data_IF_790559060423
#
_entry.id   IF_790559060423
#
_cell.length_a   1.000
_cell.length_b   1.000
_cell.length_c   1.000
_cell.angle_alpha   90.00
_cell.angle_beta   90.00
_cell.angle_gamma   90.00
#
_symmetry.space_group_name_H-M   'P 1'
#
loop_
_entity.id
_entity.type
_entity.pdbx_description
1 polymer ?
#
# COMPACT_ATOMS: atom_id res chain seq x y z
N UNK A 1 -17.39 -19.75 9.28
CA UNK A 1 -16.69 -19.70 8.30
C UNK A 1 -14.68 -20.34 8.57
N UNK A 2 -14.60 -21.03 7.73
CA UNK A 2 -13.44 -21.76 8.28
C UNK A 2 -11.90 -20.56 8.08
N UNK A 3 -10.84 -21.11 9.31
CA UNK A 3 -9.50 -20.21 8.61
C UNK A 3 -9.22 -21.19 7.50
N UNK A 4 -8.35 -20.45 7.21
CA UNK A 4 -7.39 -21.14 5.67
C UNK A 4 -6.03 -21.96 6.96
N UNK A 5 -5.88 -23.06 6.84
CA UNK A 5 -4.68 -23.63 6.83
C UNK A 5 -3.58 -23.63 6.39
N UNK A 6 -2.37 -23.61 7.02
CA UNK A 6 -1.28 -23.60 5.92
C UNK A 6 -1.02 -24.84 5.16
N UNK A 7 -0.43 -24.63 3.86
CA UNK A 7 -0.33 -25.58 3.15
C UNK A 7 1.04 -25.55 2.90
N UNK A 8 1.41 -26.47 2.48
CA UNK A 8 2.74 -27.15 2.12
C UNK A 8 3.32 -26.34 0.23
N UNK A 9 1.76 -26.47 -0.69
CA UNK A 9 2.68 -26.45 -2.01
C UNK A 9 1.54 -25.21 -2.65
N UNK A 10 1.39 -24.29 -1.72
CA UNK A 10 0.43 -23.29 -1.91
C UNK A 10 1.06 -21.83 -1.22
N UNK A 11 1.97 -20.56 -2.04
CA UNK A 11 2.40 -20.14 -1.37
C UNK A 11 1.48 -19.00 -1.38
N UNK A 12 0.53 -18.76 -2.17
CA UNK A 12 -0.84 -17.49 -2.37
C UNK A 12 -1.50 -17.41 -1.32
N UNK A 13 -2.13 -18.66 -0.90
CA UNK A 13 -3.00 -19.03 0.31
C UNK A 13 -1.95 -18.96 1.78
N UNK A 14 -1.15 -19.25 1.80
CA UNK A 14 0.07 -19.14 2.41
C UNK A 14 -0.01 -17.61 3.33
N UNK A 15 0.37 -16.90 2.36
CA UNK A 15 0.19 -15.43 2.26
C UNK A 15 -0.74 -14.60 3.09
N UNK A 16 -1.75 -15.41 2.52
CA UNK A 16 -3.20 -14.92 2.80
C UNK A 16 -3.84 -15.33 4.38
N UNK A 17 -3.21 -17.02 4.73
CA UNK A 17 -3.70 -17.41 5.65
C UNK A 17 -2.73 -16.56 6.98
N UNK A 18 -1.53 -16.02 6.63
CA UNK A 18 -0.87 -15.30 7.72
C UNK A 18 -0.83 -14.25 7.83
N UNK A 19 -1.77 -13.56 7.04
CA UNK A 19 -1.78 -12.09 7.29
C UNK A 19 -3.21 -12.13 7.91
N UNK A 20 -2.48 -11.09 9.56
CA UNK A 20 -3.39 -10.45 10.10
C UNK A 20 -3.29 -9.22 10.71
N UNK A 21 -4.67 -8.37 10.54
CA UNK A 21 -4.46 -6.75 10.77
C UNK A 21 -4.21 -6.61 12.40
N UNK A 22 -2.95 -5.74 12.93
CA UNK A 22 -3.29 -5.34 14.40
C UNK A 22 -4.10 -3.88 14.46
N UNK A 23 -4.94 -3.48 15.13
CA UNK A 23 -5.55 -2.35 15.37
C UNK A 23 -4.07 -1.83 15.89
N UNK A 24 -4.42 -0.21 15.62
CA UNK A 24 -3.69 0.75 15.72
C UNK A 24 -3.84 1.57 17.86
N UNK A 25 -3.22 1.01 18.37
CA UNK A 25 -2.50 1.98 19.58
C UNK A 25 -1.98 2.69 19.33
N UNK A 26 -2.24 4.15 20.30
CA UNK A 26 -1.14 5.28 20.55
C UNK A 26 0.31 4.81 20.71
N UNK A 27 0.66 4.05 22.01
CA UNK A 27 1.61 3.31 22.26
C UNK A 27 3.04 2.84 20.65
N UNK A 28 2.40 2.13 19.89
CA UNK A 28 2.71 1.95 18.15
C UNK A 28 3.30 3.28 17.85
N UNK A 29 3.29 4.20 18.01
CA UNK A 29 3.98 5.03 17.55
C UNK A 29 3.70 5.98 16.43
N UNK A 30 4.99 6.45 15.38
CA UNK A 30 4.68 7.03 13.98
C UNK A 30 4.70 5.74 13.15
N UNK A 31 5.58 4.49 13.46
CA UNK A 31 5.91 3.41 12.58
C UNK A 31 4.70 2.69 12.53
N UNK A 32 4.02 1.97 13.70
CA UNK A 32 2.68 1.44 13.95
C UNK A 32 1.95 2.51 13.23
N UNK A 33 1.63 3.60 13.10
CA UNK A 33 0.37 4.71 12.23
C UNK A 33 0.53 4.61 10.82
N UNK A 34 2.04 4.92 10.74
CA UNK A 34 2.05 4.73 9.10
C UNK A 34 1.89 3.04 8.42
N UNK A 35 1.87 2.20 9.22
CA UNK A 35 1.97 0.01 8.62
C UNK A 35 0.10 0.61 8.36
N UNK A 36 -0.19 0.81 9.42
CA UNK A 36 -1.92 1.28 9.78
C UNK A 36 -2.84 1.39 9.12
N UNK A 37 -2.14 2.70 8.79
CA UNK A 37 -2.74 3.45 7.53
C UNK A 37 -3.43 2.63 5.95
N UNK A 38 -1.71 2.71 5.78
CA UNK A 38 -1.53 1.60 4.76
C UNK A 38 -2.32 0.51 4.31
N UNK A 39 -1.85 -0.06 5.71
CA UNK A 39 -3.19 -1.67 5.39
C UNK A 39 -4.70 -1.42 5.62
N UNK A 40 -5.11 -0.30 6.16
CA UNK A 40 -6.66 -0.34 6.04
C UNK A 40 -7.01 0.74 5.01
N UNK A 41 -6.23 1.29 4.08
CA UNK A 41 -6.40 1.75 2.85
C UNK A 41 -6.25 0.45 1.92
N UNK A 42 -5.38 -0.02 1.93
CA UNK A 42 -5.28 -1.39 0.59
C UNK A 42 -6.29 -2.01 0.64
N UNK A 43 -6.21 -2.62 1.76
CA UNK A 43 -7.64 -3.79 2.30
C UNK A 43 -8.41 -3.03 2.01
N UNK A 44 -9.09 -1.75 1.84
CA UNK A 44 -10.49 -1.20 1.59
C UNK A 44 -10.42 -1.21 -0.01
N UNK A 45 -9.35 -0.73 -0.62
CA UNK A 45 -9.11 -0.87 -1.77
C UNK A 45 -9.07 -2.11 -2.63
N UNK A 46 -8.76 -3.39 -1.66
CA UNK A 46 -9.06 -5.07 -2.12
C UNK A 46 -10.59 -5.78 -1.89
N UNK A 47 -11.29 -4.68 -1.29
CA UNK A 47 -12.94 -5.55 -0.38
C UNK A 47 -13.30 -5.71 -1.91
N UNK A 48 -13.41 -5.88 -2.73
CA UNK A 48 -14.18 -6.37 -3.67
C UNK A 48 -13.66 -8.24 -4.00
N UNK A 49 -12.11 -7.76 -4.56
CA UNK A 49 -11.51 -9.09 -4.71
C UNK A 49 -11.19 -9.97 -3.60
N UNK A 50 -10.99 -9.58 -2.21
CA UNK A 50 -10.95 -10.36 -0.83
C UNK A 50 -12.75 -11.03 -1.19
N UNK A 51 -13.87 -9.96 -1.04
CA UNK A 51 -15.07 -10.35 -0.82
C UNK A 51 -15.30 -11.75 -2.15
N UNK A 52 -14.40 -12.10 -3.72
CA UNK A 52 -15.07 -12.38 -4.57
C UNK A 52 -14.09 -14.03 -4.03
N UNK A 53 -13.06 -13.20 -3.68
CA UNK A 53 -11.83 -15.31 -3.12
C UNK A 53 -12.95 -15.59 -1.63
N UNK A 54 -13.42 -15.18 -1.44
CA UNK A 54 -14.25 -15.27 0.15
C UNK A 54 -15.65 -16.38 -0.11
N UNK A 55 -16.07 -15.75 -1.36
CA UNK A 55 -16.76 -16.79 -2.37
C UNK A 55 -16.38 -18.13 -3.11
N UNK A 56 -15.88 -17.98 -4.03
CA UNK A 56 -15.43 -18.83 -4.54
C UNK A 56 -14.31 -19.99 -4.09
N UNK A 57 -13.81 -19.48 -2.39
CA UNK A 57 -13.25 -20.52 -1.58
C UNK A 57 -14.07 -20.84 -0.17
N UNK A 58 -14.74 -20.23 0.06
CA UNK A 58 -15.54 -20.56 1.21
C UNK A 58 -14.71 -20.18 2.77
N UNK A 59 -13.13 -19.73 2.40
CA UNK A 59 -12.66 -18.77 3.87
C UNK A 59 -12.88 -18.20 4.50
N UNK A 60 -12.62 -17.30 5.29
CA UNK A 60 -12.59 -15.66 5.78
C UNK A 60 -11.54 -15.36 5.08
N UNK A 61 -11.75 -14.13 4.16
CA UNK A 61 -10.60 -13.23 3.85
C UNK A 61 -9.80 -12.17 4.82
N UNK A 62 -8.97 -11.61 4.81
CA UNK A 62 -8.45 -10.55 5.49
C UNK A 62 -9.46 -8.99 5.02
N UNK A 63 -9.54 -8.62 5.95
CA UNK A 63 -10.62 -6.99 6.04
C UNK A 63 -9.70 -6.30 7.03
N UNK A 64 -9.65 -5.61 6.51
CA UNK A 64 -9.18 -3.86 7.55
C UNK A 64 -9.77 -3.95 9.07
N UNK A 65 -10.67 -4.71 9.43
CA UNK A 65 -11.29 -4.43 10.67
C UNK A 65 -10.96 -2.91 11.32
N UNK A 66 -11.63 -1.77 11.49
CA UNK A 66 -10.74 -1.01 11.95
C UNK A 66 -12.47 -0.20 12.61
N UNK A 67 -12.49 0.55 13.79
CA UNK A 67 -13.77 0.64 14.20
C UNK A 67 -13.39 2.45 14.22
N UNK A 68 -14.31 3.54 14.29
CA UNK A 68 -14.30 5.01 14.41
C UNK A 68 -13.60 5.42 14.89
N UNK A 69 -13.03 4.58 16.11
CA UNK A 69 -12.49 4.89 17.68
C UNK A 69 -11.05 5.29 17.07
N UNK A 70 -10.71 3.50 16.50
CA UNK A 70 -9.39 3.52 15.79
C UNK A 70 -8.92 4.69 14.67
N UNK A 71 -9.71 4.98 13.66
CA UNK A 71 -9.54 5.88 12.74
C UNK A 71 -9.71 7.45 13.36
N UNK A 72 -10.31 7.89 15.02
CA UNK A 72 -9.79 9.04 15.66
C UNK A 72 -8.22 9.18 16.10
N UNK A 73 -7.84 7.96 16.56
CA UNK A 73 -6.49 7.97 17.24
C UNK A 73 -5.65 8.38 15.92
N UNK A 74 -6.15 7.69 14.63
CA UNK A 74 -5.00 7.60 13.46
C UNK A 74 -4.77 9.15 12.89
N UNK A 75 -5.80 9.80 12.95
CA UNK A 75 -6.39 10.98 12.08
C UNK A 75 -5.20 11.95 13.50
N UNK A 76 -5.86 12.20 14.92
CA UNK A 76 -5.29 12.48 15.94
C UNK A 76 -3.89 12.60 15.30
N UNK A 77 -2.85 11.14 14.96
CA UNK A 77 -1.50 11.06 15.47
C UNK A 77 -0.98 11.88 13.81
N UNK A 78 -1.97 11.46 12.83
CA UNK A 78 -1.41 11.89 11.98
C UNK A 78 -1.32 13.16 11.58
N UNK A 79 -2.49 13.99 12.51
CA UNK A 79 -2.50 15.26 12.31
C UNK A 79 -1.48 16.37 12.92
N UNK A 80 -1.25 15.22 14.49
CA UNK A 80 0.34 15.86 15.01
C UNK A 80 1.58 15.69 13.70
N UNK A 81 1.90 14.81 13.29
CA UNK A 81 3.16 14.28 12.37
C UNK A 81 2.53 15.53 11.57
N UNK A 82 2.18 15.80 10.59
CA UNK A 82 1.55 17.10 9.68
C UNK A 82 1.73 18.36 9.98
N UNK A 83 1.77 18.67 11.53
CA UNK A 83 1.80 19.69 12.13
C UNK A 83 3.32 19.79 12.39
N UNK A 84 4.17 19.03 12.85
CA UNK A 84 5.42 19.07 13.50
C UNK A 84 6.11 18.80 11.49
N UNK A 85 5.79 17.93 10.80
CA UNK A 85 6.45 18.72 9.42
C UNK A 85 6.02 19.68 9.04
N UNK A 86 5.06 20.70 9.26
CA UNK A 86 4.63 21.84 8.75
C UNK A 86 5.56 22.58 9.13
N UNK A 87 5.77 22.63 10.77
CA UNK A 87 7.26 23.64 11.14
C UNK A 87 8.65 23.14 10.83
N UNK A 88 8.93 22.52 10.15
CA UNK A 88 9.69 22.18 9.80
C UNK A 88 9.96 22.73 8.51
N UNK A 89 9.31 23.02 7.56
CA UNK A 89 9.05 23.51 6.34
C UNK A 89 9.38 25.13 7.01
N UNK A 90 8.62 25.67 7.60
CA UNK A 90 8.61 26.82 7.84
C UNK A 90 10.09 27.53 8.37
N UNK A 91 10.47 26.63 9.14
CA UNK A 91 12.07 27.21 9.70
C UNK A 91 12.55 26.82 8.45
N UNK A 92 12.68 25.98 8.10
CA UNK A 92 13.71 25.78 6.65
C UNK A 92 13.56 26.86 5.74
N UNK A 93 11.97 27.52 5.39
CA UNK A 93 11.76 28.92 4.49
C UNK A 93 12.20 29.62 5.07
N UNK A 94 12.60 30.11 6.19
CA UNK A 94 13.03 31.32 7.24
C UNK A 94 14.34 31.32 6.71
N UNK A 95 14.78 30.10 7.30
CA UNK A 95 16.61 29.90 6.92
C UNK A 95 16.57 30.83 5.10
N UNK A 96 16.03 30.09 4.03
CA UNK A 96 15.94 30.61 2.84
C UNK A 96 15.75 32.30 2.68
N UNK A 97 15.37 32.33 3.05
CA UNK A 97 14.88 34.17 3.27
C UNK A 97 15.95 34.73 3.71
N UNK A 98 16.13 33.79 5.05
CA UNK A 98 17.33 34.95 5.81
C UNK A 98 19.20 35.60 5.00
N UNK A 99 19.35 33.58 4.57
CA UNK A 99 20.31 33.73 3.20
C UNK A 99 20.32 34.13 2.08
N UNK A 100 19.14 34.26 1.64
CA UNK A 100 18.87 34.74 0.42
C UNK A 100 19.16 36.65 0.26
N UNK A 101 18.56 37.17 1.70
CA UNK A 101 18.81 38.41 2.32
C UNK A 101 20.63 38.93 2.17
N UNK A 102 21.30 38.01 2.74
CA UNK A 102 22.85 38.25 3.13
C UNK A 102 23.59 38.02 1.80
N UNK A 103 23.30 36.86 0.67
CA UNK A 103 23.75 36.92 -0.28
C UNK A 103 23.38 38.00 -1.29
N UNK A 104 21.99 38.82 -1.41
CA UNK A 104 21.81 39.56 -2.11
C UNK A 104 22.74 41.43 -1.56
N UNK A 105 23.09 40.89 0.01
CA UNK A 105 23.32 42.32 0.50
C UNK A 105 25.01 41.66 1.42
N UNK A 106 25.57 41.17 0.58
CA UNK A 106 26.90 40.65 1.02
C UNK A 106 27.95 41.52 1.95
N UNK A 107 27.73 42.71 2.45
CA UNK A 107 28.42 43.76 3.29
C UNK A 107 27.78 45.33 3.36
N UNK A 108 26.99 45.14 4.60
CA UNK A 108 27.11 47.05 4.57
C UNK A 108 29.09 47.51 5.70
N UNK A 109 29.42 46.27 5.73
CA UNK A 109 30.70 46.79 6.53
C UNK A 109 31.84 46.45 5.15
N UNK A 110 32.97 46.92 5.17
CA UNK A 110 34.33 46.66 5.07
C UNK A 110 35.60 46.64 3.78
N UNK A 111 35.84 48.33 3.21
CA UNK A 111 37.16 48.49 2.93
C UNK A 111 37.40 48.22 1.78
N UNK A 112 37.74 48.89 0.68
CA UNK A 112 38.10 49.75 0.16
C UNK A 112 39.94 48.53 -0.52
N UNK A 113 40.53 47.62 -0.10
CA UNK A 113 41.70 47.15 -0.93
C UNK A 113 41.42 45.74 -1.89
N UNK A 114 42.33 45.85 -2.91
CA UNK A 114 42.35 45.53 -4.03
C UNK A 114 42.69 43.65 -3.98
N UNK A 115 43.36 43.33 -2.87
CA UNK A 115 43.89 41.95 -1.87
C UNK A 115 42.70 40.94 -1.57
N UNK A 116 41.65 42.05 -1.33
CA UNK A 116 40.32 41.20 -0.75
C UNK A 116 39.32 40.95 -2.42
N UNK A 117 39.40 40.94 -3.35
CA UNK A 117 38.75 40.74 -4.75
C UNK A 117 39.11 39.13 -5.00
N UNK A 118 39.86 38.18 -4.74
CA UNK A 118 39.87 36.57 -4.67
C UNK A 118 39.13 36.05 -3.04
N UNK A 119 39.72 36.91 -2.25
CA UNK A 119 38.65 36.39 -0.89
C UNK A 119 37.26 36.74 -0.92
N UNK A 120 36.71 37.63 -1.51
CA UNK A 120 35.76 38.20 -1.46
C UNK A 120 34.60 36.94 -2.22
N UNK A 121 35.54 37.01 -3.93
CA UNK A 121 35.22 36.22 -4.70
C UNK A 121 34.85 34.15 -3.98
N UNK A 122 35.51 33.86 -3.12
CA UNK A 122 35.63 32.73 -2.66
C UNK A 122 34.32 32.64 -1.26
N UNK A 123 34.17 33.94 -0.85
CA UNK A 123 33.07 34.15 0.22
C UNK A 123 31.58 34.10 -0.75
N UNK A 124 31.46 34.86 -1.64
CA UNK A 124 30.61 34.70 -2.41
C UNK A 124 29.96 33.34 -2.76
N UNK A 125 31.36 32.69 -3.44
CA UNK A 125 31.26 31.39 -3.73
C UNK A 125 30.51 30.58 -2.81
N UNK A 126 31.25 30.58 -1.40
CA UNK A 126 30.49 30.24 0.19
C UNK A 126 28.91 30.36 0.48
N UNK A 127 28.70 31.44 0.19
CA UNK A 127 27.55 32.07 0.66
C UNK A 127 26.45 31.15 -0.66
N UNK A 128 26.39 31.47 -1.76
CA UNK A 128 25.76 30.80 -2.67
C UNK A 128 25.46 29.57 -2.21
N UNK A 129 26.76 28.80 -2.01
CA UNK A 129 26.66 27.14 -2.13
C UNK A 129 25.84 26.89 -0.55
N UNK A 130 25.94 27.64 0.26
CA UNK A 130 25.07 27.90 1.06
C UNK A 130 23.79 28.04 1.19
N UNK A 131 23.42 29.04 0.56
CA UNK A 131 22.30 29.16 -0.05
C UNK A 131 21.44 28.20 -0.78
N UNK A 132 22.23 27.41 -1.51
CA UNK A 132 21.53 26.41 -2.47
C UNK A 132 21.41 25.24 -1.69
N UNK A 133 21.95 24.85 -0.75
CA UNK A 133 22.18 24.08 0.52
C UNK A 133 20.54 24.48 1.17
N UNK A 134 20.38 25.19 1.75
CA UNK A 134 19.08 25.78 2.12
C UNK A 134 17.85 25.80 1.29
N UNK A 135 18.39 25.70 0.01
CA UNK A 135 17.20 25.87 -0.81
C UNK A 135 16.73 24.19 -1.15
N UNK A 136 17.69 23.83 -1.33
CA UNK A 136 17.83 22.19 -1.41
C UNK A 136 16.68 21.04 0.10
N UNK A 137 17.54 22.03 1.57
CA UNK A 137 16.81 21.17 2.70
C UNK A 137 15.13 21.70 2.48
N UNK A 138 15.22 23.25 1.95
CA UNK A 138 13.76 23.19 2.28
C UNK A 138 12.58 23.01 1.04
N UNK A 139 13.36 22.35 -0.12
CA UNK A 139 12.67 21.70 -0.93
C UNK A 139 12.32 19.90 -0.39
N UNK A 140 13.23 19.33 0.33
CA UNK A 140 13.08 18.70 0.90
C UNK A 140 11.99 18.20 2.01
N UNK A 141 12.23 19.45 2.84
CA UNK A 141 11.39 19.07 4.26
C UNK A 141 9.66 19.42 3.28
N UNK A 142 9.26 20.24 1.86
CA UNK A 142 8.11 20.19 1.73
C UNK A 142 7.78 19.05 1.04
N UNK A 143 8.71 18.13 0.66
CA UNK A 143 8.32 16.73 -0.03
C UNK A 143 7.95 15.73 1.02
N UNK A 144 8.49 16.31 2.49
CA UNK A 144 8.79 15.08 3.67
C UNK A 144 6.39 15.69 3.86
N UNK A 145 6.37 16.83 3.81
CA UNK A 145 5.47 17.44 4.49
C UNK A 145 3.87 16.65 3.38
N UNK A 146 4.26 16.97 2.57
CA UNK A 146 3.47 16.38 1.39
C UNK A 146 3.37 14.97 1.53
N UNK A 147 4.33 14.29 2.09
CA UNK A 147 3.96 12.76 1.83
C UNK A 147 3.89 12.08 3.66
N UNK A 148 3.31 13.14 3.92
CA UNK A 148 2.21 12.92 5.85
C UNK A 148 1.64 13.09 5.22
N UNK A 149 1.00 14.44 4.38
CA UNK A 149 -0.08 15.12 4.25
C UNK A 149 -0.88 13.80 3.39
N UNK A 150 -0.40 13.18 2.61
CA UNK A 150 -0.81 12.28 1.39
C UNK A 150 -1.06 10.91 2.33
N UNK A 151 -0.36 10.35 3.36
CA UNK A 151 -0.45 9.22 3.97
C UNK A 151 -1.83 9.39 4.73
N UNK A 152 -2.05 10.67 5.74
CA UNK A 152 -2.99 10.73 6.47
C UNK A 152 -4.42 10.78 5.57
N UNK A 153 -3.92 11.30 4.50
CA UNK A 153 -5.10 10.98 3.24
C UNK A 153 -5.46 9.93 2.65
N UNK A 154 -4.75 9.02 3.18
CA UNK A 154 -5.63 7.54 2.48
C UNK A 154 -6.35 7.50 3.29
N UNK A 155 -6.46 7.98 4.42
CA UNK A 155 -8.20 6.94 5.64
C UNK A 155 -8.72 7.61 5.18
N UNK A 156 -9.07 9.06 4.14
CA UNK A 156 -10.54 9.61 3.55
C UNK A 156 -11.77 8.85 2.98
N UNK A 157 -11.12 8.52 1.48
CA UNK A 157 -12.00 7.37 0.98
C UNK A 157 -12.34 6.26 2.01
N UNK A 158 -11.97 5.98 2.93
CA UNK A 158 -12.62 4.47 3.68
C UNK A 158 -13.28 5.75 4.77
N UNK A 159 -13.25 6.53 5.51
CA UNK A 159 -13.97 7.25 6.15
C UNK A 159 -15.07 7.74 5.42
N UNK A 160 -15.26 8.12 4.48
CA UNK A 160 -15.96 8.82 3.04
C UNK A 160 -16.89 7.43 3.09
N UNK A 161 -16.90 6.27 2.90
CA UNK A 161 -17.46 4.65 2.60
C UNK A 161 -18.14 4.73 4.12
N UNK A 162 -17.19 4.55 5.37
CA UNK A 162 -18.05 4.07 6.44
C UNK A 162 -19.12 5.18 6.93
N UNK A 163 -19.08 6.49 6.79
CA UNK A 163 -20.28 7.34 6.74
C UNK A 163 -21.29 7.28 5.46
N UNK A 164 -21.03 7.19 4.35
CA UNK A 164 -22.07 6.30 3.47
C UNK A 164 -22.82 5.19 3.99
N UNK A 165 -22.19 4.41 4.95
CA UNK A 165 -22.96 3.20 5.58
C UNK A 165 -23.90 3.49 7.17
N UNK A 166 -23.71 4.96 7.61
CA UNK A 166 -23.92 5.93 8.73
C UNK A 166 -23.79 5.43 9.78
N UNK A 167 -22.16 4.61 9.84
CA UNK A 167 -21.29 4.54 10.78
C UNK A 167 -21.13 5.69 11.99
N UNK A 168 -21.29 6.04 13.35
CA UNK A 168 -21.47 6.65 14.12
C UNK A 168 -19.99 6.56 14.96
N UNK A 169 -19.48 7.19 15.49
CA UNK A 169 -18.05 7.19 16.72
C UNK A 169 -17.02 8.27 16.02
N UNK A 170 -17.08 8.83 14.82
CA UNK A 170 -16.10 9.88 14.32
C UNK A 170 -15.75 11.33 15.42
N UNK A 171 -15.26 11.43 15.49
CA UNK A 171 -14.98 12.93 16.02
C UNK A 171 -15.40 14.25 15.22
N UNK A 172 -16.19 14.98 15.46
CA UNK A 172 -16.71 16.07 14.82
C UNK A 172 -15.83 16.79 13.75
N UNK A 173 -16.19 16.97 12.72
CA UNK A 173 -16.23 17.26 11.57
C UNK A 173 -14.60 16.39 11.09
N UNK A 174 -14.52 15.06 11.19
CA UNK A 174 -13.63 14.18 10.81
C UNK A 174 -13.50 14.05 9.21
N UNK A 175 -14.07 14.94 8.27
CA UNK A 175 -13.37 14.33 7.11
C UNK A 175 -12.70 16.07 6.56
N UNK A 176 -13.31 17.09 7.91
CA UNK A 176 -12.75 18.34 7.42
C UNK A 176 -11.07 18.29 8.05
N UNK A 177 -10.78 17.41 8.76
CA UNK A 177 -9.49 16.80 9.44
C UNK A 177 -8.74 15.91 8.37
N UNK A 178 -9.18 15.49 7.67
CA UNK A 178 -8.42 14.56 6.75
C UNK A 178 -8.12 15.21 5.04
N UNK A 179 -6.61 15.60 4.89
CA UNK A 179 -6.20 16.36 3.91
C UNK A 179 -6.67 15.82 2.40
N UNK A 180 -7.07 16.17 1.28
CA UNK A 180 -7.35 15.81 0.28
C UNK A 180 -5.83 15.64 -0.81
N UNK A 181 -5.07 15.68 -0.04
CA UNK A 181 -3.76 15.51 -1.21
C UNK A 181 -3.53 14.17 -1.02
N UNK A 182 -2.97 13.50 -2.47
CA UNK A 182 -2.65 12.40 -2.92
C UNK A 182 -1.35 11.98 -1.96
N UNK A 183 -1.09 10.78 -1.58
CA UNK A 183 -0.06 10.25 -1.36
C UNK A 183 1.25 10.04 -2.79
N UNK A 184 2.24 10.62 -2.37
CA UNK A 184 3.10 10.64 -3.69
C UNK A 184 3.76 9.68 -3.92
N UNK A 185 3.85 9.06 -5.45
CA UNK A 185 4.51 8.22 -5.50
C UNK A 185 5.90 7.67 -5.35
N UNK A 186 6.78 9.32 -5.23
CA UNK A 186 7.90 8.90 -4.56
C UNK A 186 8.39 8.48 -3.32
N UNK A 187 6.91 8.13 -2.61
CA UNK A 187 7.13 7.94 -0.61
C UNK A 187 7.13 6.66 -0.62
N UNK A 188 6.91 5.97 -1.78
CA UNK A 188 7.14 4.07 -1.51
C UNK A 188 8.37 3.61 -2.13
N UNK A 189 9.36 5.02 -3.09
CA UNK A 189 10.61 4.09 -3.45
C UNK A 189 12.01 4.37 -2.59
N UNK A 190 13.17 3.09 -2.18
CA UNK A 190 13.86 3.47 -1.17
C UNK A 190 14.80 4.43 -1.66
N UNK A 191 14.75 5.84 -2.60
CA UNK A 191 15.31 6.14 -3.15
C UNK A 191 15.70 8.06 -2.39
N UNK A 192 16.54 8.87 -2.81
CA UNK A 192 17.06 9.90 -1.74
C UNK A 192 16.58 10.70 -1.62
N UNK A 193 15.00 10.46 -2.00
CA UNK A 193 14.14 11.49 -1.60
C UNK A 193 12.69 10.54 0.14
N UNK A 194 13.31 9.60 0.34
CA UNK A 194 12.57 8.84 1.25
C UNK A 194 13.12 8.94 2.89
N UNK A 195 14.61 9.15 2.38
CA UNK A 195 14.87 9.86 3.59
C UNK A 195 14.29 10.43 4.46
N UNK A 196 13.54 10.92 4.24
CA UNK A 196 12.61 12.69 4.76
C UNK A 196 11.68 11.52 5.34
N UNK A 197 10.77 10.62 5.20
CA UNK A 197 10.21 9.35 6.45
C UNK A 197 10.93 9.10 6.88
N UNK A 198 11.24 9.52 8.27
CA UNK A 198 12.58 8.54 9.43
C UNK A 198 12.12 7.49 9.54
N UNK A 199 11.11 6.67 9.02
CA UNK A 199 10.63 5.25 9.62
C UNK A 199 10.79 4.16 7.74
N UNK A 200 10.90 3.35 7.77
CA UNK A 200 10.92 2.47 6.27
C UNK A 200 9.64 1.99 6.39
N UNK A 201 8.99 2.02 7.76
CA UNK A 201 7.41 1.55 8.20
C UNK A 201 6.68 1.50 7.33
N UNK A 202 6.52 2.82 6.15
CA UNK A 202 5.48 2.54 5.35
C UNK A 202 6.10 1.71 4.24
N UNK A 203 7.19 2.04 3.91
CA UNK A 203 7.79 1.57 2.48
C UNK A 203 7.68 0.33 2.96
N UNK A 204 7.80 -0.77 3.96
CA UNK A 204 7.69 -2.11 4.19
C UNK A 204 6.02 -2.39 4.16
N UNK A 205 5.05 -1.52 4.66
CA UNK A 205 3.64 -1.81 4.85
C UNK A 205 3.42 -1.91 3.52
N UNK A 206 3.81 -1.10 2.74
CA UNK A 206 3.11 -1.01 1.27
C UNK A 206 3.62 -2.20 0.14
N UNK A 207 4.97 -2.89 0.56
CA UNK A 207 5.35 -3.93 -0.12
C UNK A 207 4.79 -5.18 0.29
N UNK A 208 4.17 -5.65 1.71
CA UNK A 208 3.27 -6.35 2.20
C UNK A 208 1.82 -6.02 1.70
N UNK A 209 1.75 -4.96 1.39
CA UNK A 209 0.57 -5.08 1.08
C UNK A 209 0.40 -5.89 -0.63
N UNK A 210 1.12 -5.12 -1.00
CA UNK A 210 1.66 -5.48 -2.44
C UNK A 210 1.76 -7.24 -2.91
N UNK A 211 2.55 -7.76 -1.68
CA UNK A 211 2.57 -9.02 -2.03
C UNK A 211 1.32 -10.15 -1.34
N UNK A 212 0.80 -9.79 -0.48
CA UNK A 212 -0.82 -9.63 0.17
C UNK A 212 -2.11 -9.63 -1.55
N UNK A 213 -2.30 -8.40 -2.17
CA UNK A 213 -2.84 -8.40 -3.49
C UNK A 213 -2.34 -9.23 -4.53
N UNK A 214 -0.99 -9.27 -4.80
CA UNK A 214 -0.57 -9.92 -5.50
C UNK A 214 -0.68 -12.11 -5.47
N UNK A 215 -1.15 -12.39 -4.47
CA UNK A 215 -1.61 -13.48 -3.82
C UNK A 215 -3.33 -13.81 -4.11
N UNK A 216 -4.10 -13.17 -3.61
CA UNK A 216 -5.43 -12.56 -4.08
C UNK A 216 -5.12 -12.93 -5.52
N UNK A 217 -4.87 -11.87 -6.33
CA UNK A 217 -5.08 -11.80 -7.83
C UNK A 217 -4.43 -13.36 -8.48
N UNK A 218 -3.94 -13.89 -8.25
CA UNK A 218 -3.14 -14.47 -8.38
C UNK A 218 -4.24 -16.35 -8.46
N UNK A 219 -5.08 -16.22 -7.00
CA UNK A 219 -5.75 -17.21 -6.98
C UNK A 219 -6.87 -16.69 -7.57
N UNK A 220 -7.36 -15.60 -8.03
CA UNK A 220 -8.43 -15.43 -8.50
C UNK A 220 -8.42 -15.65 -9.86
N UNK A 221 -6.99 -15.14 -10.32
CA UNK A 221 -7.04 -15.47 -12.05
C UNK A 221 -7.13 -17.18 -12.23
N UNK A 222 -6.68 -18.07 -11.10
CA UNK A 222 -6.72 -19.37 -11.96
C UNK A 222 -8.50 -19.63 -11.65
N UNK A 223 -9.46 -19.03 -10.66
CA UNK A 223 -10.74 -19.73 -10.68
C UNK A 223 -11.35 -18.86 -11.61
N UNK A 224 -10.58 -17.71 -12.13
CA UNK A 224 -12.34 -16.84 -12.91
C UNK A 224 -12.54 -18.02 -14.52
N UNK A 225 -13.47 -17.49 -14.30
CA UNK A 225 -13.43 -18.12 -16.41
C UNK A 225 -12.84 -17.65 -17.01
N UNK A 226 -12.78 -18.35 -18.38
CA UNK A 226 -11.37 -17.51 -19.37
C UNK A 226 -12.49 -16.97 -20.13
N UNK A 227 -12.58 -16.06 -20.72
CA UNK A 227 -13.35 -15.09 -21.96
C UNK A 227 -12.67 -15.30 -22.90
N UNK A 228 -11.33 -15.85 -23.13
CA UNK A 228 -10.46 -15.95 -23.96
C UNK A 228 -10.94 -17.28 -25.20
N UNK A 229 -11.21 -16.98 -26.15
CA UNK A 229 -11.96 -18.38 -27.36
C UNK A 229 -10.57 -19.08 -27.50
N UNK A 230 -9.67 -19.85 -27.36
CA UNK A 230 -8.74 -20.09 -27.26
C UNK A 230 -8.31 -21.09 -25.91
N UNK A 231 -8.29 -20.24 -24.44
CA UNK A 231 -8.75 -20.88 -23.38
C UNK A 231 -9.71 -21.67 -23.34
N UNK A 232 -11.11 -21.22 -23.95
CA UNK A 232 -12.31 -22.02 -23.55
C UNK A 232 -11.98 -23.42 -24.42
N UNK A 233 -11.52 -23.19 -25.91
CA UNK A 233 -11.37 -24.36 -26.33
C UNK A 233 -10.19 -25.58 -26.03
N UNK A 234 -9.56 -25.17 -25.36
CA UNK A 234 -8.66 -26.07 -24.29
C UNK A 234 -8.84 -26.52 -22.71
N UNK A 235 -10.36 -26.69 -22.24
CA UNK A 235 -11.06 -26.52 -21.22
C UNK A 235 -11.05 -26.11 -20.19
N UNK A 236 -10.60 -24.29 -20.70
CA UNK A 236 -10.46 -23.75 -19.53
C UNK A 236 -11.50 -23.55 -18.13
N UNK A 237 -12.71 -23.58 -18.88
CA UNK A 237 -13.97 -23.71 -18.13
C UNK A 237 -13.70 -24.44 -17.06
N UNK A 238 -13.58 -25.72 -17.13
CA UNK A 238 -13.12 -26.93 -16.63
C UNK A 238 -12.28 -26.76 -15.78
N UNK A 239 -11.32 -26.53 -16.11
CA UNK A 239 -9.52 -26.37 -15.27
C UNK A 239 -9.71 -25.32 -14.28
N UNK A 240 -10.78 -24.10 -14.68
CA UNK A 240 -11.10 -22.73 -13.76
C UNK A 240 -12.10 -23.26 -12.33
N UNK A 241 -13.35 -23.81 -13.03
CA UNK A 241 -13.60 -24.98 -11.86
C UNK A 241 -12.49 -26.22 -10.60
N UNK A 242 -11.59 -26.67 -11.65
CA UNK A 242 -11.03 -27.42 -10.55
C UNK A 242 -9.62 -26.41 -9.90
N UNK A 243 -9.74 -25.38 -10.24
CA UNK A 243 -9.22 -24.97 -9.76
C UNK A 243 -9.85 -24.00 -7.92
N UNK A 244 -10.90 -24.01 -8.70
CA UNK A 244 -12.36 -23.69 -7.39
C UNK A 244 -12.05 -24.45 -6.47
N UNK A 245 -11.89 -26.30 -6.71
CA UNK A 245 -12.39 -27.23 -5.90
C UNK A 245 -11.19 -27.16 -4.71
N UNK A 246 -10.37 -26.79 -5.80
CA UNK A 246 -8.76 -26.76 -5.55
C UNK A 246 -8.48 -26.08 -3.94
N UNK A 247 -8.65 -24.75 -4.69
CA UNK A 247 -8.82 -23.75 -3.46
C UNK A 247 -9.81 -23.76 -2.31
N UNK A 248 -10.87 -24.22 -2.28
CA UNK A 248 -12.04 -24.77 -1.58
C UNK A 248 -11.63 -25.20 -0.30
N UNK A 249 -13.04 -25.77 0.63
CA UNK A 249 -12.71 -26.78 1.38
C UNK A 249 -12.67 -27.80 0.86
N UNK A 250 -13.30 -28.25 -0.30
CA UNK A 250 -12.73 -30.08 -0.71
C UNK A 250 -11.22 -30.10 -0.84
N UNK A 251 -10.73 -29.16 -1.54
CA UNK A 251 -9.73 -29.48 -2.13
C UNK A 251 -8.43 -29.22 -0.81
N UNK A 252 -8.69 -28.91 0.27
CA UNK A 252 -7.44 -29.20 1.97
C UNK A 252 -6.51 -29.82 2.08
N UNK A 253 -7.13 -31.07 1.57
CA UNK A 253 -6.10 -32.18 1.77
C UNK A 253 -5.24 -32.30 0.33
N UNK A 254 -5.24 -31.90 -0.76
CA UNK A 254 -5.14 -31.99 -2.15
C UNK A 254 -3.68 -30.77 -2.07
N UNK A 255 -3.96 -29.83 -1.50
CA UNK A 255 -2.98 -28.40 -1.01
C UNK A 255 -1.78 -29.08 -0.05
N UNK A 256 -2.07 -29.81 0.62
CA UNK A 256 -1.21 -31.04 1.47
C UNK A 256 -0.14 -31.85 0.71
N UNK A 257 -0.66 -32.39 -0.17
CA UNK A 257 -0.14 -33.31 -0.92
C UNK A 257 0.52 -33.24 -2.56
N UNK A 258 0.03 -31.64 -3.26
CA UNK A 258 0.55 -31.55 -4.72
C UNK A 258 0.19 -29.86 -4.98
N UNK A 259 0.64 -29.02 -5.69
CA UNK A 259 0.46 -28.09 -6.54
C UNK A 259 -0.95 -27.63 -7.13
N UNK A 260 -1.12 -26.89 -7.31
CA UNK A 260 -2.86 -26.74 -7.96
C UNK A 260 -2.87 -27.00 -9.80
N UNK A 261 -1.47 -27.26 -10.08
CA UNK A 261 -1.19 -27.27 -11.76
C UNK A 261 -1.43 -28.87 -11.59
N UNK A 262 -0.65 -29.74 -11.02
CA UNK A 262 -0.27 -31.25 -10.56
C UNK A 262 -1.90 -31.80 -10.78
N UNK A 263 -2.70 -31.21 -9.73
CA UNK A 263 -4.08 -31.35 -9.35
C UNK A 263 -5.10 -31.22 -10.23
N UNK A 264 -4.85 -30.10 -11.19
CA UNK A 264 -5.56 -29.92 -12.27
C UNK A 264 -5.25 -30.73 -13.01
N UNK A 265 -4.45 -31.11 -13.86
CA UNK A 265 -3.55 -32.29 -14.98
C UNK A 265 -4.11 -33.24 -14.35
N UNK A 266 -4.00 -33.75 -13.40
CA UNK A 266 -4.88 -34.94 -12.64
C UNK A 266 -6.11 -34.86 -12.56
N UNK A 267 -6.64 -34.15 -12.12
CA UNK A 267 -8.63 -34.13 -12.38
C UNK A 267 -8.67 -34.17 -13.82
N UNK A 268 -7.72 -33.47 -14.38
CA UNK A 268 -8.71 -33.20 -16.22
C UNK A 268 -8.79 -34.59 -16.68
N UNK A 269 -7.83 -35.77 -16.19
CA UNK A 269 -7.75 -37.03 -17.04
C UNK A 269 -9.36 -37.50 -16.72
N UNK A 270 -9.48 -37.29 -15.59
CA UNK A 270 -10.93 -37.81 -15.38
C UNK A 270 -11.92 -37.30 -15.80
N UNK A 271 -12.20 -36.04 -16.09
CA UNK A 271 -13.06 -34.92 -16.82
C UNK A 271 -13.03 -35.52 -18.20
N UNK A 272 -11.82 -35.40 -19.09
CA UNK A 272 -11.57 -35.69 -20.48
C UNK A 272 -12.76 -37.64 -20.23
N UNK A 273 -11.93 -38.42 -19.99
CA UNK A 273 -12.47 -39.79 -19.84
C UNK A 273 -14.45 -39.79 -19.72
N UNK A 274 -14.79 -39.07 -18.85
CA UNK A 274 -16.14 -39.12 -18.48
C UNK A 274 -16.98 -38.21 -19.74
N UNK A 275 -16.57 -37.74 -20.66
CA UNK A 275 -16.70 -36.31 -21.94
C UNK A 275 -16.48 -37.97 -22.73
N UNK A 276 -15.74 -38.81 -22.77
CA UNK A 276 -15.62 -39.49 -23.73
C UNK A 276 -16.70 -40.75 -23.68
N UNK A 277 -17.16 -41.23 -22.01
CA UNK A 277 -17.94 -41.91 -22.22
C UNK A 277 -19.52 -41.53 -22.53
N UNK A 278 -19.89 -40.09 -22.20
CA UNK A 278 -21.06 -39.78 -22.49
C UNK A 278 -21.12 -39.41 -23.89
N UNK A 279 -19.86 -39.36 -24.34
CA UNK A 279 -20.22 -38.98 -26.31
C UNK A 279 -20.14 -41.08 -26.85
N UNK A 280 -19.66 -41.60 -26.24
CA UNK A 280 -20.33 -43.53 -26.76
C UNK A 280 -21.74 -43.48 -26.13
N UNK A 281 -22.14 -43.12 -25.34
CA UNK A 281 -23.80 -43.11 -24.90
C UNK A 281 -24.11 -43.20 -25.47
N UNK A 282 -24.24 -41.45 -26.15
CA UNK A 282 -25.42 -40.72 -27.13
C UNK A 282 -25.18 -40.61 -28.50
N UNK A 283 -24.02 -41.25 -29.08
CA UNK A 283 -24.00 -42.01 -30.53
C UNK A 283 -24.20 -43.65 -30.57
N UNK A 284 -25.10 -44.08 -29.39
CA UNK A 284 -25.68 -45.70 -29.43
C UNK A 284 -27.01 -45.73 -29.34
N UNK A 285 -27.83 -44.58 -29.39
CA UNK A 285 -29.35 -44.23 -29.36
C UNK A 285 -29.56 -43.57 -30.89
#
# INVERSE_FOLDING_TARGET
MKKIERCKYDKALNIISAYQPIPFEPKYGDGGYAIRVIEIYRLFKMERSLAELETLTGYNMPSYRCDPDEINFLIERGTAICTAAQEVVNEANRGVIRYGGEVENPNHNVLDNRKDLLSMKEELRKLQVQKQRMVDDCERAKLIYQSRQGLLGLLRPVVEAMLKKNIKGFMNKVIEKIPVSSFPDYSYRVESYSNGLSNPSHIYAWSKMDELQRAVEEILKRCRHPIDKYELSRNGIAKAELCRLYYGHEGELFRQLMPVNDYVELMMETVESDKYKDSMMRNTI
#
